data_IF_927092846353
#
_entry.id   IF_927092846353
#
_cell.length_a   1.000
_cell.length_b   1.000
_cell.length_c   1.000
_cell.angle_alpha   90.00
_cell.angle_beta   90.00
_cell.angle_gamma   90.00
#
_symmetry.space_group_name_H-M   'P 1'
#
loop_
_entity.id
_entity.type
_entity.pdbx_description
1 polymer ?
#
# COMPACT_ATOMS: atom_id res chain seq x y z
N UNK A 1 -47.38 2.73 -19.33
CA UNK A 1 -46.87 2.32 -20.55
C UNK A 1 -46.09 1.12 -19.65
N UNK A 2 -46.19 0.01 -19.14
CA UNK A 2 -45.15 -0.92 -18.61
C UNK A 2 -44.40 -1.32 -19.38
N UNK A 3 -42.63 -1.08 -19.38
CA UNK A 3 -41.88 -1.82 -20.68
C UNK A 3 -41.84 -2.98 -19.84
N UNK A 4 -42.27 -4.44 -20.41
CA UNK A 4 -41.86 -5.40 -19.66
C UNK A 4 -40.20 -5.91 -20.86
N UNK A 5 -39.42 -5.67 -20.03
CA UNK A 5 -38.26 -5.95 -20.71
C UNK A 5 -37.67 -7.58 -20.31
N UNK A 6 -37.78 -8.25 -22.12
CA UNK A 6 -38.09 -9.55 -21.78
C UNK A 6 -36.28 -9.88 -21.14
N UNK A 7 -36.48 -10.64 -20.42
CA UNK A 7 -35.43 -11.85 -19.90
C UNK A 7 -34.08 -11.74 -20.47
N UNK A 8 -34.47 -12.25 -21.74
CA UNK A 8 -33.73 -12.97 -22.44
C UNK A 8 -32.52 -11.62 -23.12
N UNK A 9 -33.40 -10.51 -23.69
CA UNK A 9 -32.56 -9.37 -23.86
C UNK A 9 -31.71 -8.77 -23.20
N UNK A 10 -32.17 -8.52 -21.80
CA UNK A 10 -31.05 -8.28 -20.80
C UNK A 10 -30.11 -8.70 -20.71
N UNK A 11 -30.25 -10.24 -20.22
CA UNK A 11 -29.09 -11.23 -20.66
C UNK A 11 -28.52 -11.24 -21.49
N UNK A 12 -28.67 -10.91 -22.85
CA UNK A 12 -27.70 -10.73 -23.89
C UNK A 12 -26.89 -9.71 -23.49
N UNK A 13 -27.73 -8.54 -23.11
CA UNK A 13 -26.99 -7.32 -23.41
C UNK A 13 -26.01 -7.10 -21.91
N UNK A 14 -26.20 -7.84 -21.00
CA UNK A 14 -25.10 -8.21 -20.12
C UNK A 14 -23.97 -9.21 -20.58
N UNK A 15 -24.52 -10.26 -21.27
CA UNK A 15 -23.19 -10.89 -21.60
C UNK A 15 -22.51 -10.21 -22.91
N UNK A 16 -23.41 -9.19 -23.75
CA UNK A 16 -22.45 -8.40 -24.74
C UNK A 16 -21.80 -7.14 -23.89
N UNK A 17 -22.02 -7.05 -23.00
CA UNK A 17 -21.65 -5.37 -21.97
C UNK A 17 -20.11 -6.37 -21.60
N UNK A 18 -20.57 -7.48 -20.46
CA UNK A 18 -19.09 -8.51 -20.08
C UNK A 18 -17.85 -9.07 -21.72
N UNK A 19 -18.63 -9.05 -22.53
CA UNK A 19 -17.74 -9.63 -23.73
C UNK A 19 -16.95 -8.13 -24.37
N UNK A 20 -17.49 -7.04 -25.12
CA UNK A 20 -16.81 -5.68 -24.57
C UNK A 20 -15.87 -5.16 -23.65
N UNK A 21 -16.51 -5.58 -22.28
CA UNK A 21 -15.29 -5.38 -21.18
C UNK A 21 -14.23 -6.12 -21.83
N UNK A 22 -14.89 -7.59 -21.74
CA UNK A 22 -13.15 -8.83 -21.43
C UNK A 22 -12.57 -8.08 -23.31
N UNK A 23 -13.39 -7.72 -23.99
CA UNK A 23 -12.12 -7.32 -25.41
C UNK A 23 -11.24 -6.35 -24.77
N UNK A 24 -12.29 -5.63 -24.50
CA UNK A 24 -11.28 -3.89 -23.82
C UNK A 24 -10.00 -4.31 -23.25
N UNK A 25 -10.47 -4.71 -22.17
CA UNK A 25 -9.34 -5.27 -21.13
C UNK A 25 -8.64 -6.22 -21.50
N UNK A 26 -8.54 -7.07 -22.57
CA UNK A 26 -7.51 -7.96 -23.54
C UNK A 26 -6.73 -6.98 -24.27
N UNK A 27 -7.25 -5.88 -24.78
CA UNK A 27 -6.37 -5.21 -25.81
C UNK A 27 -5.74 -4.53 -25.07
N UNK A 28 -6.44 -3.78 -23.91
CA UNK A 28 -5.04 -2.45 -22.89
C UNK A 28 -4.44 -3.33 -22.23
N UNK A 29 -4.61 -4.94 -21.77
CA UNK A 29 -3.67 -5.41 -21.24
C UNK A 29 -1.86 -5.57 -22.11
N UNK A 30 -2.73 -5.35 -23.26
CA UNK A 30 -0.97 -5.08 -24.20
C UNK A 30 -0.59 -4.13 -24.22
N UNK A 31 -1.46 -3.07 -23.88
CA UNK A 31 -0.40 -1.81 -23.77
C UNK A 31 0.66 -1.77 -22.44
N UNK A 32 1.91 -1.44 -23.18
CA UNK A 32 2.73 -0.53 -22.09
C UNK A 32 1.97 0.67 -21.71
N UNK A 33 1.88 1.12 -20.40
CA UNK A 33 1.35 2.09 -19.95
C UNK A 33 2.55 3.08 -19.54
N UNK A 34 3.81 2.56 -19.33
CA UNK A 34 5.59 3.24 -19.08
C UNK A 34 5.55 3.49 -20.27
N UNK A 35 5.44 3.36 -21.47
CA UNK A 35 6.24 4.07 -22.99
C UNK A 35 6.08 5.06 -23.11
N UNK A 36 7.17 5.82 -23.06
CA UNK A 36 7.43 7.43 -23.02
C UNK A 36 6.61 7.88 -24.05
N UNK A 37 6.62 7.41 -25.46
CA UNK A 37 6.14 7.61 -26.70
C UNK A 37 3.94 8.38 -26.15
N UNK A 38 4.23 7.77 -25.54
CA UNK A 38 2.30 7.79 -25.12
C UNK A 38 1.87 8.55 -23.59
N UNK A 39 3.58 8.95 -22.99
CA UNK A 39 3.26 10.40 -22.14
C UNK A 39 2.61 11.37 -23.16
N UNK A 40 2.11 12.20 -22.09
CA UNK A 40 1.61 13.22 -21.94
C UNK A 40 2.19 14.30 -21.23
N UNK A 41 2.91 13.46 -19.67
CA UNK A 41 3.05 14.42 -18.66
C UNK A 41 4.15 13.82 -17.91
N UNK A 42 4.50 14.25 -16.53
CA UNK A 42 5.37 13.70 -15.46
C UNK A 42 4.20 12.46 -15.00
N UNK A 43 5.42 11.49 -14.28
CA UNK A 43 4.52 10.45 -13.40
C UNK A 43 3.58 11.28 -12.47
N UNK A 44 2.73 10.37 -11.96
CA UNK A 44 2.00 10.86 -10.32
C UNK A 44 2.48 9.71 -9.36
N UNK A 45 2.56 10.34 -8.30
CA UNK A 45 2.80 9.63 -7.02
C UNK A 45 1.37 10.05 -6.14
N UNK A 46 1.14 9.24 -5.74
CA UNK A 46 0.16 8.77 -5.14
C UNK A 46 -0.32 8.88 -3.53
N UNK A 47 0.88 9.51 -2.89
CA UNK A 47 1.20 9.66 -1.25
C UNK A 47 0.68 10.60 -0.48
N UNK A 48 -0.34 10.66 -0.64
CA UNK A 48 -0.69 12.01 0.02
C UNK A 48 -1.99 12.75 -0.16
N UNK A 49 -2.21 12.25 -1.89
CA UNK A 49 -3.18 13.51 -3.14
C UNK A 49 -4.43 13.21 -2.10
N UNK A 50 -5.46 13.84 -1.82
CA UNK A 50 -6.62 13.96 -1.41
C UNK A 50 -7.52 14.08 -2.86
N UNK A 51 -7.38 14.25 -3.45
CA UNK A 51 -8.42 14.39 -5.14
C UNK A 51 -7.78 13.83 -6.26
N UNK A 52 -8.91 12.46 -6.58
CA UNK A 52 -8.20 11.88 -7.91
C UNK A 52 -9.58 12.29 -8.56
N UNK A 53 -8.49 12.19 -10.03
CA UNK A 53 -8.96 12.00 -11.26
C UNK A 53 -10.61 13.33 -11.88
N UNK A 54 -9.61 13.70 -13.36
CA UNK A 54 -9.07 13.12 -14.87
C UNK A 54 -7.93 13.79 -14.72
N UNK A 55 -7.10 13.81 -13.78
CA UNK A 55 -5.63 14.66 -14.62
C UNK A 55 -5.23 13.45 -15.52
N UNK A 56 -4.81 13.10 -16.76
CA UNK A 56 -4.77 12.27 -17.39
C UNK A 56 -2.95 12.27 -17.63
N UNK A 57 -2.45 11.37 -17.44
CA UNK A 57 -0.27 11.64 -17.82
C UNK A 57 -0.06 10.43 -19.33
N UNK A 58 -1.01 10.10 -19.45
CA UNK A 58 -0.54 9.56 -21.14
C UNK A 58 -2.30 9.64 -22.03
N UNK A 59 -1.86 8.62 -22.94
CA UNK A 59 -3.01 8.77 -24.48
C UNK A 59 -2.02 7.54 -25.00
N UNK A 60 -2.95 6.79 -25.63
CA UNK A 60 -2.70 5.53 -26.83
C UNK A 60 -4.10 5.57 -27.53
N UNK A 61 -4.00 5.08 -28.77
CA UNK A 61 -5.09 5.25 -29.56
C UNK A 61 -6.67 4.98 -28.91
N UNK A 62 -6.65 4.01 -27.86
CA UNK A 62 -7.54 3.39 -27.54
C UNK A 62 -8.15 4.16 -25.99
N UNK A 63 -7.50 4.75 -25.30
CA UNK A 63 -7.40 5.28 -23.99
C UNK A 63 -6.81 6.66 -23.53
N UNK A 64 -6.90 7.14 -22.74
CA UNK A 64 -6.90 7.78 -21.70
C UNK A 64 -6.39 7.16 -20.09
N UNK A 65 -5.37 7.59 -19.62
CA UNK A 65 -4.53 6.71 -18.60
C UNK A 65 -3.70 8.08 -17.83
N UNK A 66 -3.74 7.35 -16.04
CA UNK A 66 -2.55 7.75 -15.40
C UNK A 66 -1.93 6.58 -14.74
N UNK A 67 -0.75 7.15 -14.55
CA UNK A 67 0.16 6.16 -13.99
C UNK A 67 0.50 6.26 -12.73
N UNK A 68 0.42 5.87 -12.21
CA UNK A 68 0.73 5.93 -9.97
C UNK A 68 1.50 4.75 -9.44
N UNK A 69 2.44 5.64 -8.91
CA UNK A 69 3.45 4.86 -8.31
C UNK A 69 3.08 4.88 -6.71
N UNK A 70 3.14 4.16 -6.00
CA UNK A 70 2.52 3.71 -4.67
C UNK A 70 3.23 3.33 -4.05
N UNK A 71 4.39 3.54 -2.95
CA UNK A 71 5.19 3.70 -1.96
C UNK A 71 5.01 1.70 -1.60
N UNK A 72 6.01 1.16 -1.85
CA UNK A 72 5.71 0.12 -0.94
C UNK A 72 5.76 -0.21 0.88
N UNK A 73 6.33 0.48 0.73
CA UNK A 73 6.80 0.71 2.17
C UNK A 73 6.11 2.36 3.11
N UNK A 74 5.69 1.86 3.82
CA UNK A 74 5.16 2.96 5.17
C UNK A 74 6.39 3.86 4.78
N UNK A 75 7.20 3.86 4.88
CA UNK A 75 9.04 4.91 4.86
C UNK A 75 8.27 5.73 3.61
N UNK A 76 8.31 4.97 2.27
CA UNK A 76 8.30 5.49 1.01
C UNK A 76 7.06 6.29 0.82
N UNK A 77 5.95 5.83 1.14
CA UNK A 77 4.64 7.11 1.28
C UNK A 77 4.89 7.76 1.95
N UNK A 78 5.37 7.80 3.35
CA UNK A 78 5.79 9.13 4.38
C UNK A 78 6.92 9.98 3.73
N UNK A 79 7.72 9.57 2.94
CA UNK A 79 8.66 10.35 1.88
C UNK A 79 8.24 11.25 0.56
N UNK A 80 7.11 10.63 0.37
CA UNK A 80 6.15 11.54 -0.97
C UNK A 80 5.31 12.44 -0.37
N UNK A 81 4.59 12.79 0.92
CA UNK A 81 3.72 12.82 1.59
C UNK A 81 4.00 14.51 1.29
N UNK A 82 3.12 15.25 1.14
CA UNK A 82 3.25 16.53 0.50
C UNK A 82 3.39 17.33 1.99
N UNK A 83 2.84 16.73 3.15
CA UNK A 83 2.52 17.27 4.13
C UNK A 83 4.01 17.29 5.21
N UNK A 84 4.50 15.84 5.16
CA UNK A 84 5.82 15.54 5.34
C UNK A 84 7.14 16.87 5.11
N UNK A 85 7.17 18.03 6.15
CA UNK A 85 8.40 18.48 6.32
C UNK A 85 9.80 17.64 5.79
N UNK A 86 9.59 16.16 6.35
CA UNK A 86 10.98 15.65 6.53
C UNK A 86 10.77 14.79 5.55
N UNK A 87 9.86 15.41 4.37
CA UNK A 87 10.10 14.48 2.72
C UNK A 87 11.05 15.24 1.58
N UNK A 88 10.12 14.38 0.16
CA UNK A 88 10.81 15.04 -0.63
C UNK A 88 10.28 16.31 -0.76
N UNK A 89 8.99 16.49 0.02
CA UNK A 89 8.62 17.94 -0.21
C UNK A 89 9.33 18.83 0.87
N UNK A 90 10.35 18.77 1.74
CA UNK A 90 10.82 19.77 2.43
C UNK A 90 11.56 20.96 1.61
N UNK A 91 11.41 22.19 2.06
CA UNK A 91 11.69 22.97 1.14
C UNK A 91 11.36 23.60 -0.42
N UNK A 92 10.35 22.49 -0.63
CA UNK A 92 9.62 22.36 -1.70
C UNK A 92 8.48 23.41 -1.82
N UNK A 93 7.58 23.77 -2.97
CA UNK A 93 6.34 24.04 -3.17
C UNK A 93 5.57 22.98 -4.11
N UNK A 94 4.74 22.41 -2.96
CA UNK A 94 3.83 21.27 -3.13
C UNK A 94 2.80 21.34 -4.12
N UNK A 95 2.48 22.98 -4.68
CA UNK A 95 1.40 23.52 -5.26
C UNK A 95 2.10 23.56 -6.80
N UNK A 96 3.57 23.35 -7.28
CA UNK A 96 3.89 23.58 -8.51
C UNK A 96 5.29 22.62 -9.00
N UNK A 97 4.40 21.31 -8.12
CA UNK A 97 5.21 20.05 -8.64
C UNK A 97 5.58 20.02 -10.05
N UNK A 98 5.36 20.51 -10.87
CA UNK A 98 5.69 20.44 -12.48
C UNK A 98 7.36 21.15 -12.28
N UNK A 99 7.57 21.80 -11.38
CA UNK A 99 9.40 21.89 -11.62
C UNK A 99 10.57 21.00 -10.94
N UNK A 100 9.57 20.37 -10.38
CA UNK A 100 10.41 18.77 -9.63
C UNK A 100 10.27 17.57 -10.57
N UNK A 101 9.73 17.80 -11.53
CA UNK A 101 9.67 16.50 -12.48
C UNK A 101 10.45 15.59 -13.20
N UNK A 102 11.99 16.38 -13.23
CA UNK A 102 13.08 15.74 -13.63
C UNK A 102 13.47 14.75 -11.80
N UNK A 103 13.39 15.28 -10.80
CA UNK A 103 14.31 15.06 -9.88
C UNK A 103 13.16 13.82 -9.76
N UNK A 104 11.88 14.07 -9.14
CA UNK A 104 10.71 13.01 -9.34
C UNK A 104 10.72 11.75 -10.07
N UNK A 105 11.26 11.64 -11.06
CA UNK A 105 10.74 11.05 -12.47
C UNK A 105 12.36 9.97 -12.21
N UNK A 106 13.78 10.79 -11.69
CA UNK A 106 15.21 9.96 -11.45
C UNK A 106 15.04 8.90 -10.22
N UNK A 107 14.38 9.95 -9.06
CA UNK A 107 14.08 9.20 -7.96
C UNK A 107 13.08 7.63 -8.26
N UNK A 108 11.80 7.70 -8.94
CA UNK A 108 11.06 6.80 -8.88
C UNK A 108 11.94 5.82 -9.74
N UNK A 109 12.85 6.23 -10.90
CA UNK A 109 13.47 5.24 -11.74
C UNK A 109 14.57 4.41 -11.21
N UNK A 110 15.37 5.47 -10.04
CA UNK A 110 16.60 4.54 -9.46
C UNK A 110 15.82 3.29 -8.10
N UNK A 111 14.85 4.18 -7.82
CA UNK A 111 13.63 3.49 -6.54
C UNK A 111 12.35 2.42 -7.15
N UNK A 112 12.79 1.63 -8.16
CA UNK A 112 11.55 1.46 -9.11
C UNK A 112 10.94 0.19 -8.43
N UNK A 113 11.84 -0.59 -7.78
CA UNK A 113 11.55 -1.63 -7.36
C UNK A 113 10.67 -1.32 -5.90
N UNK A 114 11.07 -0.59 -5.03
CA UNK A 114 10.17 0.19 -4.02
C UNK A 114 8.49 0.44 -4.07
N UNK A 115 7.97 0.46 -5.29
CA UNK A 115 6.94 1.10 -5.59
C UNK A 115 6.01 -0.49 -6.31
N UNK A 116 4.87 -0.22 -5.93
CA UNK A 116 3.22 -0.64 -6.76
C UNK A 116 3.17 0.06 -7.96
N UNK A 117 2.80 -0.29 -8.87
CA UNK A 117 2.92 0.62 -9.90
C UNK A 117 1.43 0.23 -10.94
N UNK A 118 0.76 1.50 -10.93
CA UNK A 118 -0.64 1.26 -11.36
C UNK A 118 -1.01 2.00 -12.21
N UNK A 119 -2.37 1.75 -13.28
CA UNK A 119 -2.21 2.58 -14.11
C UNK A 119 -3.79 2.38 -14.28
N UNK A 120 -4.70 3.73 -14.22
CA UNK A 120 -6.24 4.16 -14.23
C UNK A 120 -6.44 4.56 -15.90
N UNK A 121 -7.04 3.85 -16.17
CA UNK A 121 -7.50 3.83 -17.81
C UNK A 121 -9.16 4.38 -18.35
N UNK A 122 -9.50 5.25 -18.93
CA UNK A 122 -10.70 5.58 -19.40
C UNK A 122 -10.67 4.88 -20.92
N UNK A 123 -11.83 4.73 -21.46
CA UNK A 123 -11.65 4.18 -22.99
C UNK A 123 -11.85 5.53 -23.60
N UNK A 124 -11.82 5.88 -24.44
CA UNK A 124 -11.63 7.05 -25.53
C UNK A 124 -13.08 6.69 -26.08
N UNK A 125 -13.69 5.68 -26.50
CA UNK A 125 -15.23 5.35 -26.68
C UNK A 125 -16.21 5.91 -25.72
N UNK A 126 -15.60 6.27 -24.82
CA UNK A 126 -16.94 6.42 -23.34
C UNK A 126 -16.36 7.95 -23.24
N UNK A 127 -15.50 8.81 -23.99
CA UNK A 127 -15.92 9.90 -23.56
C UNK A 127 -16.59 10.71 -24.57
N UNK A 128 -17.11 11.83 -24.58
CA UNK A 128 -17.46 12.87 -25.68
C UNK A 128 -16.17 14.20 -25.57
N UNK A 129 -15.64 14.03 -27.13
CA UNK A 129 -14.81 15.46 -26.93
C UNK A 129 -15.02 17.18 -27.37
N UNK A 130 -15.15 17.96 -26.78
CA UNK A 130 -15.50 19.16 -27.38
C UNK A 130 -14.81 20.03 -28.18
N UNK A 131 -15.06 20.91 -28.77
CA UNK A 131 -14.33 21.43 -30.14
C UNK A 131 -13.47 21.89 -29.31
N UNK A 132 -12.61 22.35 -27.78
CA UNK A 132 -12.09 23.20 -27.16
C UNK A 132 -10.98 22.36 -27.09
N UNK A 133 -11.28 20.81 -26.98
CA UNK A 133 -9.83 19.99 -26.50
C UNK A 133 -10.59 19.48 -25.02
N UNK A 134 -11.57 20.10 -24.46
CA UNK A 134 -11.95 19.05 -22.75
C UNK A 134 -12.49 17.88 -23.90
N UNK A 135 -13.09 17.06 -22.25
CA UNK A 135 -13.50 16.07 -22.69
C UNK A 135 -14.56 15.36 -21.44
N UNK A 136 -15.67 15.01 -21.97
CA UNK A 136 -16.70 14.53 -20.75
C UNK A 136 -16.91 13.22 -21.07
N UNK A 137 -17.00 12.50 -20.03
CA UNK A 137 -17.08 10.95 -19.93
C UNK A 137 -18.69 10.52 -19.87
N UNK A 138 -18.72 9.75 -20.70
CA UNK A 138 -20.51 9.54 -20.29
C UNK A 138 -20.88 8.87 -19.01
N UNK A 139 -22.13 9.33 -18.68
CA UNK A 139 -22.14 8.54 -17.14
C UNK A 139 -22.07 7.33 -16.96
N UNK A 140 -22.41 6.54 -17.54
CA UNK A 140 -22.07 4.94 -17.25
C UNK A 140 -20.47 4.56 -18.10
N UNK A 141 -19.67 5.42 -17.88
CA UNK A 141 -18.25 5.30 -18.29
C UNK A 141 -17.66 4.65 -16.88
N UNK A 142 -16.50 3.98 -17.50
CA UNK A 142 -15.69 3.16 -16.36
C UNK A 142 -14.17 3.24 -16.48
N UNK A 143 -13.74 3.61 -15.01
CA UNK A 143 -12.24 3.40 -15.26
C UNK A 143 -12.02 1.94 -14.89
N UNK A 144 -10.84 1.46 -15.38
CA UNK A 144 -9.92 0.68 -15.12
C UNK A 144 -8.58 0.28 -14.58
N UNK A 145 -8.39 0.09 -13.68
CA UNK A 145 -7.20 -0.25 -13.10
C UNK A 145 -6.47 -1.22 -13.32
N UNK A 146 -5.24 -0.86 -13.69
CA UNK A 146 -4.46 -2.18 -14.10
C UNK A 146 -3.25 -2.21 -12.87
N UNK A 147 -3.15 -3.34 -12.74
CA UNK A 147 -1.68 -3.27 -12.14
C UNK A 147 -0.17 -3.80 -12.88
N UNK A 148 0.51 -3.27 -12.95
CA UNK A 148 2.38 -3.56 -13.08
C UNK A 148 2.79 -4.63 -12.43
N UNK A 149 2.60 -6.65 -12.94
CA UNK A 149 3.31 -7.29 -11.74
C UNK A 149 4.17 -7.94 -12.84
N UNK A 150 5.56 -8.60 -12.61
CA UNK A 150 6.32 -9.37 -12.93
C UNK A 150 6.56 -8.51 -14.40
N UNK A 151 6.44 -7.61 -15.01
CA UNK A 151 6.55 -6.63 -16.45
C UNK A 151 5.22 -6.85 -17.14
N UNK A 152 3.98 -7.44 -16.50
CA UNK A 152 3.01 -7.56 -17.44
C UNK A 152 2.00 -6.52 -16.65
N UNK A 153 0.80 -6.40 -17.48
CA UNK A 153 -0.54 -5.49 -17.07
C UNK A 153 -1.45 -6.02 -16.81
N UNK A 154 -2.13 -6.20 -15.91
CA UNK A 154 -3.50 -6.90 -15.52
C UNK A 154 -4.56 -5.94 -15.20
N UNK A 155 -5.38 -6.45 -15.08
CA UNK A 155 -6.67 -5.82 -14.73
C UNK A 155 -7.18 -6.15 -13.39
N UNK A 156 -7.06 -5.25 -12.47
CA UNK A 156 -7.15 -5.54 -11.24
C UNK A 156 -8.88 -5.41 -10.38
N UNK A 157 -9.45 -4.06 -10.77
CA UNK A 157 -10.42 -3.63 -10.63
C UNK A 157 -10.77 -2.59 -11.45
N UNK A 158 -12.56 -2.50 -11.38
CA UNK A 158 -13.19 -1.10 -11.97
C UNK A 158 -13.89 -0.56 -11.63
N UNK A 159 -14.19 0.83 -11.78
CA UNK A 159 -15.26 1.84 -11.13
C UNK A 159 -16.09 2.77 -11.67
N UNK A 160 -17.51 2.96 -11.64
CA UNK A 160 -18.28 4.15 -12.70
C UNK A 160 -17.26 5.68 -12.86
N UNK A 161 -17.25 6.59 -13.54
CA UNK A 161 -16.57 7.84 -13.18
C UNK A 161 -17.45 8.70 -12.08
N UNK A 162 -18.83 8.24 -11.84
CA UNK A 162 -19.84 8.70 -10.93
C UNK A 162 -19.83 8.40 -9.95
N UNK A 163 -19.05 7.28 -9.54
CA UNK A 163 -18.28 6.60 -8.22
C UNK A 163 -17.12 6.68 -8.08
N UNK A 164 -16.22 7.82 -8.82
CA UNK A 164 -14.72 7.33 -8.47
C UNK A 164 -14.62 7.95 -7.04
N UNK A 165 -13.14 7.29 -6.31
CA UNK A 165 -12.68 7.24 -5.07
C UNK A 165 -12.41 8.65 -4.61
N UNK A 166 -13.03 9.30 -3.60
CA UNK A 166 -12.43 10.73 -3.34
C UNK A 166 -10.96 10.80 -2.84
N UNK A 167 -10.33 9.67 -3.06
CA UNK A 167 -9.00 9.99 -2.41
C UNK A 167 -7.90 8.46 -3.23
N UNK A 168 -6.99 8.59 -4.10
CA UNK A 168 -6.62 7.99 -4.74
C UNK A 168 -5.92 6.61 -3.78
N UNK A 169 -4.82 7.18 -2.99
CA UNK A 169 -3.80 6.66 -2.12
C UNK A 169 -4.89 6.00 -1.54
N UNK A 170 -5.52 5.91 -0.89
CA UNK A 170 -6.67 4.65 -0.17
C UNK A 170 -7.48 3.90 -1.07
N UNK A 171 -7.68 4.48 -2.37
CA UNK A 171 -7.88 3.41 -2.96
C UNK A 171 -7.36 2.36 -3.74
N UNK A 172 -5.63 2.53 -4.24
CA UNK A 172 -4.90 1.89 -4.53
C UNK A 172 -4.13 0.98 -3.70
N UNK A 173 -4.06 1.55 -2.09
CA UNK A 173 -3.52 0.55 -0.99
C UNK A 173 -4.89 -0.19 -0.71
N UNK A 174 -5.92 -0.16 -1.02
CA UNK A 174 -7.06 -1.02 -0.69
C UNK A 174 -7.31 -2.70 -1.62
N UNK A 175 -6.01 -1.94 -2.88
CA UNK A 175 -6.06 -3.14 -3.87
C UNK A 175 -5.26 -3.93 -3.42
N UNK A 176 -3.93 -3.22 -3.30
CA UNK A 176 -2.82 -3.67 -2.73
C UNK A 176 -3.51 -4.76 -1.48
N UNK A 177 -4.18 -4.24 -0.72
CA UNK A 177 -4.55 -5.12 0.65
C UNK A 177 -5.38 -6.18 0.17
N UNK A 178 -6.13 -6.34 -1.12
CA UNK A 178 -6.74 -7.35 -1.60
C UNK A 178 -6.08 -8.81 -1.15
N UNK A 179 -5.07 -9.34 -1.29
CA UNK A 179 -4.09 -10.61 -0.98
C UNK A 179 -4.18 -10.61 0.35
N UNK A 180 -5.55 -11.91 0.47
CA UNK A 180 -4.98 -12.87 1.58
C UNK A 180 -3.83 -12.59 2.37
N UNK A 181 -3.10 -12.49 3.10
CA UNK A 181 -2.08 -13.40 3.83
C UNK A 181 -1.85 -14.65 4.53
N UNK A 182 -0.81 -14.95 4.03
CA UNK A 182 -0.54 -16.38 4.67
C UNK A 182 -0.41 -16.68 5.95
N UNK A 183 -0.76 -17.69 6.61
CA UNK A 183 -0.54 -17.57 8.04
C UNK A 183 0.91 -17.84 8.46
N UNK A 184 1.92 -17.95 8.00
CA UNK A 184 3.17 -17.52 8.54
C UNK A 184 3.47 -15.82 8.22
N UNK A 185 2.81 -15.24 7.38
CA UNK A 185 3.45 -13.80 7.42
C UNK A 185 2.92 -13.06 8.28
N UNK A 186 2.36 -13.38 9.80
CA UNK A 186 1.64 -12.71 10.56
C UNK A 186 2.52 -13.26 11.71
N UNK A 187 3.19 -14.38 11.78
CA UNK A 187 4.71 -14.05 12.33
C UNK A 187 5.59 -13.49 12.27
N UNK A 188 5.66 -12.66 11.50
CA UNK A 188 6.42 -11.42 10.82
C UNK A 188 8.04 -12.22 10.35
N UNK A 189 9.00 -11.27 10.54
CA UNK A 189 10.61 -11.42 9.11
C UNK A 189 11.07 -11.91 10.25
N UNK A 190 12.18 -13.10 10.35
CA UNK A 190 13.31 -13.62 10.98
C UNK A 190 13.88 -12.53 11.14
N UNK A 191 14.03 -11.91 9.90
CA UNK A 191 14.86 -11.09 9.51
C UNK A 191 15.63 -10.15 10.72
N UNK A 192 14.03 -9.44 11.77
CA UNK A 192 13.98 -8.76 12.87
C UNK A 192 14.95 -9.68 14.37
N UNK A 193 14.85 -10.61 14.16
CA UNK A 193 15.33 -11.18 14.87
C UNK A 193 17.23 -11.45 14.99
N UNK A 194 17.81 -11.25 13.83
CA UNK A 194 19.61 -11.24 13.40
C UNK A 194 19.94 -10.17 14.49
N UNK A 195 20.74 -10.83 14.96
CA UNK A 195 21.64 -9.55 16.10
C UNK A 195 22.16 -8.32 15.70
N UNK A 196 22.67 -8.70 13.84
CA UNK A 196 22.97 -7.33 13.44
C UNK A 196 21.76 -6.48 13.14
N UNK A 197 20.33 -6.68 12.95
CA UNK A 197 19.55 -6.30 12.60
C UNK A 197 19.32 -4.75 12.13
N UNK A 198 19.42 -4.05 13.87
CA UNK A 198 19.14 -2.17 14.44
C UNK A 198 20.61 -2.17 13.60
N UNK A 199 21.98 -2.66 13.77
CA UNK A 199 23.26 -2.28 13.70
C UNK A 199 23.05 -1.85 11.94
N UNK A 200 22.35 -3.03 11.01
CA UNK A 200 21.98 -2.93 9.90
C UNK A 200 21.35 -2.08 9.23
N UNK A 201 20.53 -1.57 9.60
CA UNK A 201 19.48 -0.17 9.48
C UNK A 201 20.22 1.05 9.88
N UNK A 202 20.72 1.17 10.45
CA UNK A 202 21.37 2.44 11.35
C UNK A 202 22.81 2.87 9.85
N UNK A 203 23.07 1.67 9.76
CA UNK A 203 24.39 1.53 8.72
C UNK A 203 24.04 1.68 7.03
N UNK A 204 22.67 1.07 6.83
CA UNK A 204 22.36 0.78 5.22
C UNK A 204 20.73 1.29 4.33
N UNK A 205 20.42 2.49 5.83
CA UNK A 205 19.19 2.89 5.59
C UNK A 205 18.99 4.30 6.07
N UNK A 206 20.58 4.76 5.38
CA UNK A 206 20.95 6.21 5.17
C UNK A 206 20.76 6.60 3.92
N UNK A 207 20.88 8.19 3.25
CA UNK A 207 20.49 8.70 1.92
C UNK A 207 21.82 8.12 1.17
N UNK A 208 21.42 8.07 -0.01
CA UNK A 208 21.95 7.81 -0.84
C UNK A 208 22.80 6.08 -0.64
N UNK A 209 22.47 5.56 0.18
CA UNK A 209 23.02 4.18 0.69
C UNK A 209 22.53 2.98 -0.09
N UNK A 210 23.19 2.51 -0.87
CA UNK A 210 22.27 1.16 -1.89
C UNK A 210 22.11 0.12 -0.72
N UNK A 211 20.84 -0.71 -1.09
CA UNK A 211 20.77 -1.83 -0.72
C UNK A 211 20.61 -1.54 1.17
N UNK A 212 19.51 -1.02 1.48
CA UNK A 212 18.63 -0.78 2.70
C UNK A 212 18.25 -2.43 3.14
N UNK A 213 18.52 -2.19 4.46
CA UNK A 213 18.32 -3.88 5.01
C UNK A 213 16.45 -4.16 5.17
N UNK A 214 15.93 -2.91 4.84
CA UNK A 214 14.55 -3.16 4.96
C UNK A 214 14.02 -3.48 4.19
N UNK A 215 14.47 -3.60 2.66
CA UNK A 215 14.41 -3.78 1.49
C UNK A 215 14.66 -5.32 1.33
N UNK A 216 15.19 -5.99 2.36
CA UNK A 216 14.91 -7.44 2.24
C UNK A 216 13.84 -8.07 3.34
N UNK A 217 13.47 -7.30 3.58
CA UNK A 217 12.10 -7.61 4.29
C UNK A 217 10.90 -8.71 3.23
N UNK A 218 10.49 -10.03 3.96
CA UNK A 218 9.16 -10.39 3.03
C UNK A 218 8.22 -10.02 3.57
N UNK A 219 8.14 -9.41 4.54
CA UNK A 219 6.69 -8.99 5.27
C UNK A 219 6.11 -7.46 4.98
N UNK A 220 5.38 -7.37 4.43
CA UNK A 220 4.99 -5.52 4.48
C UNK A 220 3.62 -5.59 5.69
N UNK A 221 4.15 -5.43 6.70
CA UNK A 221 3.88 -4.77 8.39
C UNK A 221 2.19 -4.11 8.09
N UNK A 222 2.69 -3.41 7.66
CA UNK A 222 1.56 -2.20 7.16
C UNK A 222 0.53 -3.06 6.14
N UNK A 223 1.07 -3.33 4.96
CA UNK A 223 -0.60 -4.36 4.42
C UNK A 223 -1.29 -5.53 5.52
N UNK A 224 -0.09 -5.71 5.51
CA UNK A 224 -1.12 -7.30 6.44
C UNK A 224 -1.76 -6.27 8.03
N UNK A 225 -1.67 -5.18 8.41
CA UNK A 225 -2.36 -5.22 9.18
C UNK A 225 -3.36 -4.08 9.13
N UNK A 226 -3.23 -3.76 8.10
CA UNK A 226 -4.15 -2.46 7.29
C UNK A 226 -5.62 -3.63 6.62
N UNK A 227 -5.16 -4.90 6.75
CA UNK A 227 -6.36 -6.17 5.88
C UNK A 227 -7.29 -6.51 7.43
N UNK A 228 -6.84 -6.77 8.94
CA UNK A 228 -7.48 -6.69 9.85
C UNK A 228 -7.73 -8.63 10.19
N UNK A 229 -5.89 -9.00 9.77
CA UNK A 229 -6.32 -10.48 9.82
C UNK A 229 -6.68 -11.44 11.10
N UNK A 230 -7.33 -11.80 10.88
CA UNK A 230 -8.69 -13.01 11.88
C UNK A 230 -7.77 -14.47 12.52
N UNK A 231 -6.73 -14.44 12.85
CA UNK A 231 -6.23 -15.57 12.86
C UNK A 231 -5.51 -16.05 14.07
N UNK A 232 -5.13 -17.24 14.60
CA UNK A 232 -4.67 -17.52 16.19
C UNK A 232 -3.72 -18.83 15.75
N UNK A 233 -2.68 -19.03 16.70
CA UNK A 233 -1.64 -19.68 16.68
C UNK A 233 -1.71 -20.47 17.85
N UNK A 234 -1.97 -21.67 17.81
CA UNK A 234 -1.65 -22.56 19.02
C UNK A 234 0.02 -22.79 19.17
N UNK A 235 0.20 -22.88 21.09
CA UNK A 235 1.42 -22.40 21.21
C UNK A 235 1.56 -24.09 21.67
N UNK A 236 0.47 -24.37 22.77
CA UNK A 236 0.40 -25.78 23.23
C UNK A 236 -1.63 -26.31 23.07
N UNK A 237 -1.81 -27.06 23.80
CA UNK A 237 -2.72 -27.57 23.80
C UNK A 237 -4.10 -26.43 24.69
N UNK A 238 -3.50 -25.23 25.61
CA UNK A 238 -4.44 -24.69 25.80
C UNK A 238 -3.91 -23.24 25.95
N UNK A 239 -2.75 -23.21 25.05
CA UNK A 239 -2.03 -21.43 24.60
C UNK A 239 -2.30 -21.38 23.53
N UNK A 240 -3.08 -20.20 22.87
CA UNK A 240 -3.06 -19.57 21.84
C UNK A 240 -2.19 -18.12 21.57
N UNK A 241 -1.86 -17.95 20.88
CA UNK A 241 -1.23 -16.06 20.57
C UNK A 241 -2.44 -15.68 19.22
N UNK A 242 -3.04 -14.53 19.44
CA UNK A 242 -4.22 -13.92 18.57
C UNK A 242 -3.43 -12.39 18.59
N UNK A 243 -3.82 -11.50 16.96
CA UNK A 243 -3.79 -10.68 16.44
C UNK A 243 -4.49 -9.84 16.70
N UNK A 244 -4.26 -8.66 17.35
CA UNK A 244 -6.15 -7.74 17.06
C UNK A 244 -5.64 -6.34 17.13
N UNK A 245 -5.76 -5.73 15.77
CA UNK A 245 -5.51 -4.76 15.14
C UNK A 245 -6.57 -3.42 15.67
N UNK A 246 -6.05 -1.97 15.97
CA UNK A 246 -6.85 -0.63 15.95
C UNK A 246 -6.53 -0.06 15.15
N UNK A 247 -6.92 0.83 14.44
CA UNK A 247 -6.56 2.17 13.40
C UNK A 247 -7.19 3.45 13.45
N UNK A 248 -6.81 4.36 13.34
CA UNK A 248 -7.24 5.56 13.17
C UNK A 248 -6.44 6.12 11.71
N UNK A 249 -7.46 6.58 10.95
CA UNK A 249 -7.00 7.00 9.57
C UNK A 249 -7.91 8.37 9.74
N UNK A 250 -7.26 9.58 8.79
CA UNK A 250 -7.79 10.84 8.75
C UNK A 250 -7.16 11.63 8.22
N UNK A 251 -7.20 13.15 7.95
CA UNK A 251 -6.38 13.62 6.82
C UNK A 251 -5.31 14.50 7.05
N UNK A 252 -4.56 13.74 8.97
CA UNK A 252 -3.38 14.47 9.59
C UNK A 252 -2.93 13.16 10.30
N UNK A 253 -3.80 12.07 10.55
CA UNK A 253 -3.09 10.77 10.96
C UNK A 253 -2.92 9.68 10.68
N UNK A 254 -2.17 9.32 10.45
CA UNK A 254 -2.51 7.54 9.88
C UNK A 254 -1.79 6.92 11.17
N UNK A 255 -2.45 6.02 12.02
CA UNK A 255 -1.89 5.20 13.30
C UNK A 255 -2.65 3.71 13.23
N UNK A 256 -1.64 2.80 12.96
CA UNK A 256 -2.31 1.33 13.42
C UNK A 256 -0.82 0.78 14.04
N UNK A 257 -2.32 0.35 15.01
CA UNK A 257 -1.67 -0.92 16.61
C UNK A 257 -1.77 -2.07 16.48
N UNK A 258 -1.12 -2.83 16.46
CA UNK A 258 -1.66 -4.31 16.88
C UNK A 258 -0.87 -5.10 17.88
N UNK A 259 -1.75 -6.12 18.89
CA UNK A 259 -1.53 -6.52 19.97
C UNK A 259 -1.33 -8.16 19.72
N UNK A 260 -0.33 -8.61 20.14
CA UNK A 260 -0.52 -10.03 20.83
C UNK A 260 -0.69 -9.80 21.52
N UNK A 261 -1.90 -10.75 21.49
CA UNK A 261 -2.71 -11.53 22.47
C UNK A 261 -2.26 -12.93 23.03
N UNK A 262 -2.01 -13.07 24.28
CA UNK A 262 -1.72 -14.48 24.67
C UNK A 262 -3.18 -15.06 25.59
N UNK A 263 -4.11 -16.17 24.86
CA UNK A 263 -5.23 -16.65 25.50
C UNK A 263 -4.36 -18.11 26.14
N UNK A 264 -4.84 -18.12 27.78
CA UNK A 264 -5.02 -19.34 28.19
C UNK A 264 -6.48 -20.03 28.43
N UNK A 265 -6.88 -21.23 28.22
CA UNK A 265 -7.71 -21.99 27.81
C UNK A 265 -9.20 -21.16 27.41
N UNK A 266 -8.89 -20.09 25.90
CA UNK A 266 -9.34 -19.32 25.37
C UNK A 266 -9.83 -17.76 26.23
N UNK A 267 -9.41 -17.86 26.98
CA UNK A 267 -9.68 -16.42 28.17
C UNK A 267 -7.90 -15.57 27.91
N UNK A 268 -8.30 -14.54 27.96
CA UNK A 268 -7.23 -13.18 27.75
C UNK A 268 -6.95 -13.39 29.04
N UNK A 269 -5.08 -13.54 28.37
CA UNK A 269 -4.70 -13.58 29.97
C UNK A 269 -3.33 -12.68 29.63
N UNK A 270 -2.89 -12.23 29.10
CA UNK A 270 -2.13 -10.76 28.85
C UNK A 270 -1.46 -10.30 27.27
N UNK A 271 -1.63 -9.56 27.13
CA UNK A 271 -1.55 -8.66 25.58
C UNK A 271 0.27 -7.98 25.69
N UNK A 272 0.68 -7.88 24.75
CA UNK A 272 1.63 -7.05 24.44
C UNK A 272 1.65 -5.76 23.05
N UNK A 273 1.96 -4.72 22.94
CA UNK A 273 2.02 -4.43 21.24
C UNK A 273 3.18 -4.91 20.79
N UNK A 274 2.93 -5.22 19.97
CA UNK A 274 3.81 -5.96 18.84
C UNK A 274 4.30 -5.36 17.36
N UNK A 275 3.26 -4.60 17.12
CA UNK A 275 3.32 -3.80 15.19
C UNK A 275 2.97 -2.38 15.75
N UNK A 276 3.40 -1.25 15.25
CA UNK A 276 2.70 -0.10 15.72
C UNK A 276 3.02 0.66 14.48
N UNK A 277 2.78 1.47 13.49
CA UNK A 277 3.17 2.02 12.21
C UNK A 277 1.78 3.69 13.24
N UNK A 278 2.75 4.84 12.96
CA UNK A 278 2.18 5.97 12.98
C UNK A 278 3.29 7.25 12.39
N UNK A 279 2.00 7.76 11.00
CA UNK A 279 2.48 8.65 10.51
C UNK A 279 1.41 9.86 11.22
N UNK A 280 2.03 11.27 11.24
CA UNK A 280 1.13 12.24 11.54
C UNK A 280 1.38 13.43 10.73
N UNK A 281 1.21 13.87 9.95
CA UNK A 281 1.43 14.95 9.05
C UNK A 281 1.43 16.83 10.08
N UNK A 282 0.87 16.77 10.55
CA UNK A 282 0.90 17.89 12.12
C UNK A 282 1.59 17.39 12.96
N UNK A 283 2.09 16.87 13.56
CA UNK A 283 3.38 17.08 14.25
C UNK A 283 4.63 15.97 13.78
N UNK A 284 5.05 16.26 12.19
CA UNK A 284 6.11 15.51 11.66
C UNK A 284 6.66 14.52 12.22
N UNK A 285 5.70 13.37 12.13
CA UNK A 285 6.76 12.03 13.20
C UNK A 285 6.22 11.37 12.57
N UNK A 286 7.02 10.47 11.76
CA UNK A 286 6.47 9.01 10.93
C UNK A 286 7.31 7.52 12.15
N UNK A 287 7.13 7.05 12.56
CA UNK A 287 7.97 5.78 12.97
C UNK A 287 7.03 5.04 12.67
N UNK A 288 7.85 3.15 12.73
CA UNK A 288 7.11 1.59 12.98
C UNK A 288 7.68 0.81 13.66
N UNK A 289 7.01 -0.10 14.73
CA UNK A 289 7.49 -0.62 15.52
C UNK A 289 7.20 -2.15 14.53
N UNK A 290 8.12 -3.04 13.87
CA UNK A 290 8.47 -4.05 13.61
C UNK A 290 8.53 -5.33 14.66
N UNK A 291 8.29 -6.32 13.99
CA UNK A 291 8.32 -7.47 15.12
C UNK A 291 8.60 -8.90 14.49
N UNK A 292 9.33 -9.88 15.10
CA UNK A 292 9.30 -11.29 15.04
C UNK A 292 8.84 -12.35 16.00
N UNK A 293 7.16 -13.31 15.74
CA UNK A 293 7.64 -14.25 16.75
C UNK A 293 8.04 -15.59 16.11
N UNK A 294 9.44 -16.40 17.10
CA UNK A 294 9.46 -17.73 17.21
C UNK A 294 8.54 -17.91 18.14
N UNK A 295 7.57 -19.21 17.46
CA UNK A 295 6.93 -19.88 17.90
C UNK A 295 7.51 -21.48 18.69
N UNK A 296 8.61 -21.73 18.37
CA UNK A 296 9.38 -22.82 18.41
C UNK A 296 10.12 -22.40 20.30
N UNK A 297 10.64 -20.97 20.02
CA UNK A 297 11.85 -20.85 21.01
C UNK A 297 10.73 -19.57 21.77
N UNK A 298 9.71 -19.84 21.43
CA UNK A 298 8.89 -19.19 22.60
C UNK A 298 8.87 -17.18 22.90
N UNK A 299 9.66 -16.69 21.71
CA UNK A 299 10.05 -15.45 21.63
C UNK A 299 9.61 -14.63 20.96
N UNK A 300 9.39 -13.50 21.49
CA UNK A 300 9.04 -11.95 20.01
C UNK A 300 10.62 -11.15 20.39
N UNK A 301 10.43 -10.74 19.00
CA UNK A 301 11.76 -9.45 18.91
C UNK A 301 10.85 -8.76 18.84
N UNK A 302 10.98 -7.44 18.85
CA UNK A 302 10.19 -5.80 18.34
C UNK A 302 11.23 -5.03 18.44
N UNK A 303 11.36 -4.30 16.84
CA UNK A 303 12.38 -3.29 17.21
C UNK A 303 11.36 -1.86 16.36
N UNK A 304 11.67 -0.97 17.34
CA UNK A 304 11.16 0.65 16.60
C UNK A 304 12.09 1.24 15.82
N UNK A 305 11.52 1.86 14.46
CA UNK A 305 11.75 2.47 13.72
C UNK A 305 11.66 3.97 13.39
N UNK A 306 12.47 4.95 13.61
CA UNK A 306 11.87 6.15 13.29
C UNK A 306 12.41 6.55 11.88
N UNK A 307 11.43 7.09 10.97
CA UNK A 307 11.54 7.66 9.83
C UNK A 307 11.77 9.38 10.14
N UNK A 308 12.87 9.74 9.12
CA UNK A 308 13.50 10.88 8.86
C UNK A 308 14.03 11.29 7.28
N UNK A 309 14.23 12.31 6.44
CA UNK A 309 14.06 12.69 5.20
C UNK A 309 14.68 11.61 4.97
N UNK A 310 16.02 11.55 5.34
CA UNK A 310 17.66 11.01 4.55
C UNK A 310 17.95 9.84 5.42
N UNK A 311 17.34 9.69 6.43
CA UNK A 311 17.63 8.12 6.90
C UNK A 311 16.29 7.48 8.10
N UNK A 312 16.54 5.96 8.59
CA UNK A 312 16.14 5.34 9.35
C UNK A 312 17.12 5.28 10.20
N UNK A 313 16.64 5.26 11.80
CA UNK A 313 17.29 5.10 12.70
C UNK A 313 16.23 4.07 13.44
N UNK A 314 17.27 2.65 13.81
CA UNK A 314 16.65 1.47 14.64
C UNK A 314 16.70 2.04 16.37
N UNK A 315 15.79 1.76 16.94
CA UNK A 315 16.02 1.57 18.39
C UNK A 315 16.35 0.17 18.60
N UNK A 316 17.59 -0.29 20.03
CA UNK A 316 17.43 -1.36 20.36
C UNK A 316 16.88 -2.62 20.39
N UNK A 317 16.64 -3.49 19.76
CA UNK A 317 15.76 -4.75 19.79
C UNK A 317 14.75 -5.17 21.10
N UNK A 318 14.11 -5.02 21.35
CA UNK A 318 12.90 -5.77 22.78
C UNK A 318 13.11 -7.04 22.33
N UNK A 319 13.19 -7.66 23.50
CA UNK A 319 12.84 -9.35 23.06
C UNK A 319 12.02 -9.78 24.40
N UNK A 320 10.82 -10.53 24.12
CA UNK A 320 9.79 -10.85 25.03
C UNK A 320 9.70 -12.38 25.14
N UNK A 321 9.82 -13.15 26.56
CA UNK A 321 9.53 -14.49 26.11
C UNK A 321 8.29 -14.71 26.86
N UNK A 322 7.30 -15.71 25.46
CA UNK A 322 5.93 -16.11 25.94
C UNK A 322 6.13 -17.44 27.18
N UNK A 323 5.80 -16.55 28.49
CA UNK A 323 5.75 -17.67 29.47
C UNK A 323 4.60 -18.04 29.89
N UNK A 324 4.52 -19.55 28.89
CA UNK A 324 3.47 -20.19 29.36
C UNK A 324 2.60 -20.60 30.75
N UNK A 325 3.76 -20.85 31.89
CA UNK A 325 3.97 -21.00 32.96
C UNK A 325 3.06 -19.66 33.79
N UNK A 326 3.38 -18.61 33.57
CA UNK A 326 2.24 -17.60 34.06
C UNK A 326 1.27 -16.94 32.97
N UNK A 327 1.25 -17.39 31.75
CA UNK A 327 0.28 -16.59 31.19
C UNK A 327 0.31 -15.49 30.64
N UNK A 328 1.93 -14.95 30.82
CA UNK A 328 2.35 -13.93 30.27
C UNK A 328 3.43 -13.51 29.05
N UNK A 329 3.70 -12.34 28.68
CA UNK A 329 4.49 -11.68 28.05
C UNK A 329 5.64 -11.35 28.89
N UNK A 330 6.57 -11.68 29.34
CA UNK A 330 8.49 -10.81 29.52
C UNK A 330 9.00 -10.60 28.93
N UNK A 331 9.07 -9.34 29.61
CA UNK A 331 10.83 -8.63 29.26
C UNK A 331 12.14 -9.62 29.22
N UNK A 332 12.78 -9.86 28.26
CA UNK A 332 13.83 -10.80 28.42
C UNK A 332 14.95 -9.55 28.95
N UNK A 333 15.30 -9.58 30.22
CA UNK A 333 15.96 -8.48 30.69
C UNK A 333 18.21 -8.54 30.34
N UNK A 334 18.30 -7.86 29.44
CA UNK A 334 19.61 -7.72 28.62
C UNK A 334 20.86 -8.37 29.84
#
# INVERSE_FOLDING_TARGET
>A
MSITINKRHFVLAIFLFSVFVHAWCLRAATTNFLERKHRTSSFALTDGEETMLPYFTGETSTCLYTVYFLGDSPKERSFWDVYNKAGFWKGKDNERPHLYTKDIERHIKTAIKQYNIYAIALNKSMIKSNSKGDFTPNADAQYTTFQLKEGKWTSVDSFNVMQSPTNTAKYLLKLLNKTNPTNTQLLGDSLVSTHNFVQRVNTTCAENASGCILEKLKINYYQLYSNTPSMFFCLDESHKIKFKSYRTINSIEEHIKTYALLLTNNVLSDSMLCYEYYNNAGTLSCYEKLYYVDIRKRKIWTVCLTYDVESIEAADAEIYIIDLNRGCFRRENN
#
